data_IF_577798972066
#
_entry.id   IF_577798972066
#
_cell.length_a   1.000
_cell.length_b   1.000
_cell.length_c   1.000
_cell.angle_alpha   90.00
_cell.angle_beta   90.00
_cell.angle_gamma   90.00
#
_symmetry.space_group_name_H-M   'P 1'
#
loop_
_entity.id
_entity.type
_entity.pdbx_description
1 polymer ?
#
# COMPACT_ATOMS: atom_id res chain seq x y z
N UNK A 1 -4.76 0.55 2.50
CA UNK A 1 -3.32 0.15 3.23
C UNK A 1 -1.82 0.38 2.50
N UNK A 2 -1.97 1.20 1.19
CA UNK A 2 -0.46 1.57 0.90
C UNK A 2 -0.11 2.59 1.34
N UNK A 3 -0.92 3.95 2.07
CA UNK A 3 -0.44 4.97 2.44
C UNK A 3 0.29 4.96 3.86
N UNK A 4 0.29 4.13 4.68
CA UNK A 4 1.17 3.58 5.67
C UNK A 4 2.25 3.36 4.96
N UNK A 5 2.99 2.22 4.00
CA UNK A 5 4.31 1.90 3.60
C UNK A 5 4.57 2.77 2.97
N UNK A 6 3.96 4.01 1.72
CA UNK A 6 4.22 5.09 1.32
C UNK A 6 4.63 6.34 2.48
N UNK A 7 4.54 6.12 3.32
CA UNK A 7 4.85 7.44 4.20
C UNK A 7 5.94 6.46 5.24
N UNK A 8 5.87 5.37 5.73
CA UNK A 8 7.12 4.83 5.74
C UNK A 8 8.55 5.37 5.07
N UNK A 9 8.10 4.85 3.74
CA UNK A 9 9.66 4.95 2.63
C UNK A 9 9.83 6.26 3.08
N UNK A 10 8.54 7.42 2.40
CA UNK A 10 9.10 8.77 2.42
C UNK A 10 10.08 9.23 3.85
N UNK A 11 9.41 8.86 4.77
CA UNK A 11 10.08 9.38 6.08
C UNK A 11 11.18 8.81 6.35
N UNK A 12 11.51 7.02 5.79
CA UNK A 12 12.76 6.67 6.16
C UNK A 12 14.06 7.81 4.69
N UNK A 13 13.62 7.71 3.32
CA UNK A 13 14.45 8.38 2.83
C UNK A 13 14.79 9.71 3.00
N UNK A 14 13.84 10.53 4.04
CA UNK A 14 14.08 11.47 4.56
C UNK A 14 14.85 11.74 5.15
N UNK A 15 14.96 10.91 6.52
CA UNK A 15 15.69 10.85 7.69
C UNK A 15 17.06 10.81 7.32
N UNK A 16 17.55 9.28 5.96
CA UNK A 16 18.81 9.29 5.71
C UNK A 16 19.40 10.75 4.82
N UNK A 17 18.85 11.21 4.27
CA UNK A 17 18.81 12.86 3.31
C UNK A 17 19.26 13.59 4.37
N UNK A 18 18.46 13.87 5.61
CA UNK A 18 18.58 14.70 6.64
C UNK A 18 20.15 14.55 7.06
N UNK A 19 20.79 13.10 6.90
CA UNK A 19 21.84 12.82 7.90
C UNK A 19 23.10 12.94 6.45
N UNK A 20 22.62 12.76 5.68
CA UNK A 20 23.94 13.23 4.39
C UNK A 20 23.65 14.80 4.57
N UNK A 21 22.54 15.64 4.40
CA UNK A 21 22.76 16.78 4.55
C UNK A 21 23.77 17.56 5.49
N UNK A 22 23.38 16.69 6.65
CA UNK A 22 23.86 16.97 7.71
C UNK A 22 25.25 16.99 7.74
N UNK A 23 25.94 15.59 7.10
CA UNK A 23 27.40 15.44 7.09
C UNK A 23 28.23 16.12 6.14
N UNK A 24 27.12 16.40 5.09
CA UNK A 24 28.01 17.62 3.98
C UNK A 24 28.12 18.81 4.75
N UNK A 25 26.97 19.56 5.05
CA UNK A 25 27.12 20.78 5.80
C UNK A 25 28.39 21.45 6.92
N UNK A 26 28.63 19.96 7.53
CA UNK A 26 29.22 20.48 8.68
C UNK A 26 30.64 19.86 8.30
N UNK A 27 31.05 18.90 7.52
CA UNK A 27 32.15 18.48 7.00
C UNK A 27 32.77 18.62 5.89
N UNK A 28 32.36 18.70 4.81
CA UNK A 28 31.93 18.85 3.59
C UNK A 28 32.79 20.44 2.90
N UNK A 29 31.29 21.18 2.80
CA UNK A 29 31.09 22.19 2.93
C UNK A 29 32.46 23.19 2.92
N UNK A 30 33.03 23.06 4.71
CA UNK A 30 34.25 24.16 4.93
C UNK A 30 35.50 23.59 4.42
N UNK A 31 35.56 22.62 3.90
CA UNK A 31 36.46 21.59 2.42
C UNK A 31 36.41 21.92 1.46
N UNK A 32 35.22 22.46 0.93
CA UNK A 32 34.98 22.66 -0.96
C UNK A 32 35.56 23.31 -1.33
N UNK A 33 36.23 22.98 -2.60
CA UNK A 33 36.58 24.17 -3.39
C UNK A 33 35.93 25.68 -3.05
N UNK A 34 36.00 26.84 -3.95
CA UNK A 34 35.51 27.85 -3.90
C UNK A 34 35.33 27.47 -5.40
N UNK A 35 33.78 28.01 -5.56
CA UNK A 35 32.80 27.71 -6.59
C UNK A 35 32.36 26.14 -6.82
N UNK A 36 32.44 25.35 -6.44
CA UNK A 36 31.94 23.93 -6.33
C UNK A 36 30.58 24.01 -5.65
N UNK A 37 30.03 24.57 -4.96
CA UNK A 37 29.20 24.70 -3.44
C UNK A 37 27.93 24.38 -4.64
N UNK A 38 27.68 25.23 -5.45
CA UNK A 38 26.56 25.18 -6.37
C UNK A 38 26.16 24.06 -7.21
N UNK A 39 27.47 22.87 -7.82
CA UNK A 39 27.00 21.70 -8.06
C UNK A 39 26.88 20.70 -7.18
N UNK A 40 27.46 21.00 -6.01
CA UNK A 40 27.12 20.19 -4.80
C UNK A 40 25.45 19.88 -4.51
N UNK A 41 25.27 21.23 -4.14
CA UNK A 41 24.02 21.71 -4.03
C UNK A 41 22.67 20.69 -4.91
N UNK A 42 22.91 21.48 -6.42
CA UNK A 42 22.21 20.39 -7.79
C UNK A 42 22.17 18.77 -7.21
N UNK A 43 23.52 18.56 -7.15
CA UNK A 43 23.39 17.21 -6.72
C UNK A 43 23.15 16.28 -5.72
N UNK A 44 22.77 16.99 -4.37
CA UNK A 44 22.11 16.83 -3.52
C UNK A 44 20.63 16.69 -3.66
N UNK A 45 19.83 17.87 -4.08
CA UNK A 45 18.32 18.25 -4.61
C UNK A 45 18.28 16.85 -5.53
N UNK A 46 19.42 16.68 -6.74
CA UNK A 46 19.01 15.53 -8.17
C UNK A 46 18.70 14.34 -6.86
N UNK A 47 19.74 13.70 -6.00
CA UNK A 47 19.73 12.43 -5.66
C UNK A 47 18.61 12.41 -4.33
N UNK A 48 18.24 13.50 -3.81
CA UNK A 48 17.11 13.07 -3.24
C UNK A 48 16.15 12.95 -3.75
N UNK A 49 15.60 13.38 -4.76
CA UNK A 49 14.70 13.57 -6.03
C UNK A 49 14.78 11.95 -6.64
N UNK A 50 15.76 11.86 -6.91
CA UNK A 50 15.60 10.25 -7.60
C UNK A 50 15.64 9.07 -6.51
N UNK A 51 16.06 9.04 -5.16
CA UNK A 51 15.88 8.46 -4.16
C UNK A 51 14.51 8.29 -3.70
N UNK A 52 14.40 9.59 -3.70
CA UNK A 52 12.05 9.57 -2.91
C UNK A 52 11.47 8.75 -4.13
N UNK A 53 11.74 9.08 -5.62
CA UNK A 53 10.83 8.50 -6.66
C UNK A 53 11.43 7.08 -6.55
N UNK A 54 12.24 6.69 -6.63
CA UNK A 54 12.50 5.29 -6.39
C UNK A 54 12.27 4.67 -5.07
N UNK A 55 12.00 5.56 -4.28
CA UNK A 55 11.56 4.82 -2.64
C UNK A 55 9.43 4.38 -3.33
N UNK A 56 8.91 5.43 -3.37
CA UNK A 56 7.77 5.52 -3.89
C UNK A 56 7.37 4.17 -5.06
N UNK A 57 8.10 4.02 -6.19
CA UNK A 57 7.95 3.46 -7.26
C UNK A 57 8.22 2.10 -6.59
N UNK A 58 9.07 2.14 -5.37
CA UNK A 58 9.12 0.43 -4.56
C UNK A 58 8.12 0.25 -3.62
N UNK A 59 7.46 1.36 -3.14
CA UNK A 59 6.55 1.51 -2.34
C UNK A 59 4.90 1.27 -2.91
N UNK A 60 4.84 2.09 -3.89
CA UNK A 60 3.90 1.18 -5.03
C UNK A 60 3.92 0.07 -5.34
N UNK A 61 4.32 -0.94 -5.08
CA UNK A 61 4.51 -2.19 -5.80
C UNK A 61 3.68 -3.69 -5.70
N UNK A 62 3.05 -3.78 -6.61
CA UNK A 62 1.73 -4.69 -5.50
C UNK A 62 2.49 -6.06 -5.07
N UNK A 63 2.11 -6.28 -4.15
CA UNK A 63 2.81 -6.84 -3.06
C UNK A 63 2.45 -8.66 -3.44
N UNK A 64 3.55 -9.59 -3.40
CA UNK A 64 3.30 -10.87 -3.69
C UNK A 64 1.77 -11.62 -3.96
N UNK A 65 0.99 -11.30 -2.70
CA UNK A 65 -0.37 -11.53 -2.38
C UNK A 65 -1.04 -11.28 -3.58
N UNK A 66 -1.21 -9.95 -3.82
CA UNK A 66 -1.87 -9.51 -5.03
C UNK A 66 -1.32 -9.80 -5.71
N UNK A 67 -0.18 -9.88 -6.28
CA UNK A 67 0.24 -10.75 -7.77
C UNK A 67 -0.89 -12.08 -7.86
N UNK A 68 -0.82 -12.85 -6.79
CA UNK A 68 -1.35 -14.55 -6.47
C UNK A 68 -2.57 -14.01 -6.91
N UNK A 69 -3.07 -13.46 -5.73
CA UNK A 69 -4.46 -12.71 -6.05
C UNK A 69 -5.24 -12.67 -7.47
N UNK A 70 -4.27 -12.03 -8.18
CA UNK A 70 -4.28 -11.75 -9.37
C UNK A 70 -4.44 -12.48 -10.33
N UNK A 71 -3.69 -13.45 -10.40
CA UNK A 71 -3.11 -14.61 -11.33
C UNK A 71 -4.08 -15.75 -10.82
N UNK A 72 -4.65 -15.96 -10.14
CA UNK A 72 -4.78 -17.35 -9.50
C UNK A 72 -6.45 -17.37 -8.53
N UNK A 73 -6.60 -15.97 -8.22
CA UNK A 73 -8.09 -15.82 -7.45
C UNK A 73 -9.00 -16.19 -7.92
N UNK A 74 -9.84 -17.49 -7.37
CA UNK A 74 -11.30 -17.61 -7.90
C UNK A 74 -12.58 -16.50 -8.00
N UNK A 75 -12.95 -16.62 -8.77
CA UNK A 75 -14.30 -15.51 -8.59
C UNK A 75 -15.18 -16.38 -8.15
N UNK A 76 -15.76 -15.63 -7.47
CA UNK A 76 -16.86 -15.83 -6.87
C UNK A 76 -18.20 -14.81 -6.61
N UNK A 77 -19.63 -15.00 -6.31
CA UNK A 77 -20.28 -13.71 -5.61
C UNK A 77 -20.58 -14.12 -3.92
N UNK A 78 -20.62 -13.01 -3.49
CA UNK A 78 -21.16 -12.91 -1.89
C UNK A 78 -21.79 -12.18 -1.86
N UNK A 79 -22.94 -12.53 -1.11
CA UNK A 79 -24.47 -11.44 -0.65
C UNK A 79 -24.06 -10.86 1.05
N UNK A 80 -24.07 -10.05 0.95
CA UNK A 80 -23.45 -9.21 2.43
C UNK A 80 -24.99 -9.47 2.96
N UNK A 81 -24.23 -9.84 4.29
CA UNK A 81 -25.66 -10.42 5.04
C UNK A 81 -25.69 -8.98 6.83
N UNK A 82 -24.34 -8.95 6.75
CA UNK A 82 -24.31 -7.40 7.62
C UNK A 82 -23.40 -6.22 7.76
N UNK A 83 -23.49 -5.10 7.90
CA UNK A 83 -22.52 -4.10 7.27
C UNK A 83 -22.61 -3.48 8.61
N UNK A 84 -21.63 -3.18 9.18
CA UNK A 84 -21.01 -3.13 10.55
C UNK A 84 -19.86 -1.55 10.38
N UNK A 85 -20.45 -0.27 11.02
CA UNK A 85 -19.25 0.78 11.39
C UNK A 85 -18.21 0.33 12.71
N UNK A 86 -16.90 0.22 12.36
CA UNK A 86 -15.46 -0.42 13.51
C UNK A 86 -15.01 0.96 13.34
N UNK A 87 -15.40 2.19 14.12
CA UNK A 87 -14.16 3.20 13.87
C UNK A 87 -14.11 4.15 12.98
N UNK A 88 -13.03 3.98 11.82
CA UNK A 88 -13.11 4.57 10.48
C UNK A 88 -12.91 3.34 9.29
N UNK A 89 -13.53 1.97 9.87
CA UNK A 89 -13.63 1.39 9.08
C UNK A 89 -14.78 0.59 9.07
N UNK A 90 -15.49 -0.10 7.76
CA UNK A 90 -16.51 -0.78 7.69
C UNK A 90 -16.48 -2.14 7.63
N UNK A 91 -16.91 -3.07 8.55
CA UNK A 91 -16.79 -4.38 8.74
C UNK A 91 -18.36 -4.20 7.85
N UNK A 92 -17.91 -5.93 6.75
CA UNK A 92 -18.76 -6.55 6.22
C UNK A 92 -18.76 -7.80 5.99
N UNK A 93 -19.81 -8.12 6.79
CA UNK A 93 -20.29 -9.86 6.99
C UNK A 93 -20.68 -10.04 5.58
N UNK A 94 -20.19 -11.73 5.01
CA UNK A 94 -20.81 -12.05 3.65
C UNK A 94 -20.79 -13.72 3.77
N UNK A 95 -21.68 -13.87 3.20
CA UNK A 95 -21.79 -15.13 2.69
C UNK A 95 -21.34 -15.71 1.00
N UNK A 96 -20.58 -16.28 1.23
CA UNK A 96 -19.44 -16.35 -0.33
C UNK A 96 -19.95 -17.40 -0.90
N UNK A 97 -20.16 -17.61 -1.55
CA UNK A 97 -20.41 -18.81 -2.91
C UNK A 97 -19.86 -18.41 -4.26
N UNK A 98 -18.53 -19.89 -4.32
CA UNK A 98 -17.75 -19.91 -5.33
C UNK A 98 -17.99 -21.14 -6.10
N UNK A 99 -18.21 -20.86 -7.49
CA UNK A 99 -18.62 -22.04 -8.44
C UNK A 99 -17.91 -23.75 -7.54
N UNK A 100 -18.55 -24.51 -7.48
CA UNK A 100 -17.67 -26.24 -7.32
C UNK A 100 -17.32 -25.86 -5.75
N UNK A 101 -17.79 -25.00 -4.87
CA UNK A 101 -17.61 -25.33 -3.39
C UNK A 101 -18.82 -24.48 -3.01
N UNK A 102 -19.27 -25.11 -1.74
CA UNK A 102 -20.40 -24.96 -1.13
C UNK A 102 -20.35 -23.83 -0.48
N UNK A 103 -21.21 -22.63 -0.40
CA UNK A 103 -21.35 -21.61 0.34
C UNK A 103 -20.84 -21.43 1.67
N UNK A 104 -19.53 -20.07 1.94
CA UNK A 104 -19.47 -20.54 3.49
C UNK A 104 -19.44 -18.67 3.87
N UNK A 105 -18.88 -18.21 4.99
CA UNK A 105 -19.16 -17.54 5.62
C UNK A 105 -17.76 -16.50 5.70
N UNK A 106 -17.96 -15.07 5.47
CA UNK A 106 -16.54 -14.54 5.40
C UNK A 106 -16.62 -13.14 5.99
N UNK A 107 -15.36 -12.45 6.45
CA UNK A 107 -15.63 -11.13 6.97
C UNK A 107 -14.89 -10.32 6.39
N UNK A 108 -14.77 -9.01 5.71
CA UNK A 108 -13.92 -7.72 4.83
C UNK A 108 -14.11 -7.26 5.48
N UNK A 109 -13.15 -6.37 6.06
CA UNK A 109 -12.95 -5.05 6.63
C UNK A 109 -12.59 -4.15 5.32
N UNK A 110 -13.16 -3.07 5.37
CA UNK A 110 -12.74 -1.51 4.12
C UNK A 110 -12.94 -0.38 4.95
N UNK A 111 -11.34 0.32 4.20
CA UNK A 111 -11.54 1.54 4.79
C UNK A 111 -12.10 1.88 3.57
N UNK A 112 -12.81 3.26 3.34
CA UNK A 112 -13.76 3.87 2.24
C UNK A 112 -15.22 4.64 2.05
N UNK A 113 -15.27 4.56 1.34
CA UNK A 113 -17.03 5.15 1.20
C UNK A 113 -17.68 4.73 -0.01
N UNK A 114 -17.23 3.20 0.23
CA UNK A 114 -18.08 2.36 -0.91
C UNK A 114 -19.16 1.69 -0.02
N UNK A 115 -20.48 2.27 0.12
CA UNK A 115 -21.76 1.78 0.73
C UNK A 115 -22.03 0.74 0.18
N UNK A 116 -22.18 -0.44 1.19
CA UNK A 116 -22.59 -1.92 0.66
C UNK A 116 -23.91 -2.04 1.23
N UNK A 117 -24.85 -2.70 0.67
CA UNK A 117 -26.44 -2.74 0.92
C UNK A 117 -26.48 -4.16 1.63
N UNK A 118 -27.23 -4.27 2.43
CA UNK A 118 -27.63 -5.86 2.81
C UNK A 118 -28.40 -6.50 1.98
N UNK A 119 -28.31 -7.60 1.68
CA UNK A 119 -29.06 -8.41 0.04
C UNK A 119 -28.41 -8.31 -0.91
N UNK A 120 -27.12 -7.14 -1.18
CA UNK A 120 -26.64 -6.99 -2.42
C UNK A 120 -25.56 -8.34 -2.76
N UNK A 121 -25.73 -9.07 -3.90
CA UNK A 121 -25.23 -9.44 -4.75
C UNK A 121 -23.66 -8.84 -5.11
N UNK A 122 -22.60 -8.99 -4.78
CA UNK A 122 -21.56 -8.32 -4.82
C UNK A 122 -20.08 -9.18 -5.64
N UNK A 123 -19.43 -9.12 -6.75
CA UNK A 123 -18.61 -9.91 -7.01
C UNK A 123 -17.21 -9.93 -5.95
N UNK A 124 -16.79 -11.36 -5.86
CA UNK A 124 -15.48 -11.45 -4.97
C UNK A 124 -14.47 -12.23 -5.37
N UNK A 125 -13.43 -12.24 -5.33
CA UNK A 125 -12.03 -12.70 -5.67
C UNK A 125 -11.54 -13.54 -4.28
N UNK A 126 -11.74 -14.73 -4.25
CA UNK A 126 -10.72 -15.59 -3.06
C UNK A 126 -10.19 -16.41 -3.72
N UNK A 127 -8.80 -16.39 -2.49
CA UNK A 127 -7.66 -16.87 -2.73
C UNK A 127 -7.99 -18.33 -2.27
N UNK A 128 -7.78 -19.85 -3.24
CA UNK A 128 -7.81 -20.57 -3.66
C UNK A 128 -6.87 -21.69 -2.04
N UNK A 129 -5.71 -21.01 -1.44
CA UNK A 129 -5.02 -21.74 -0.90
C UNK A 129 -5.53 -20.97 0.97
N UNK A 130 -6.18 -20.05 1.35
CA UNK A 130 -6.48 -19.23 2.31
C UNK A 130 -8.18 -18.79 2.00
N UNK A 131 -8.99 -19.11 2.25
CA UNK A 131 -10.63 -19.05 2.48
C UNK A 131 -10.82 -17.43 3.34
N UNK A 132 -9.96 -17.62 4.22
CA UNK A 132 -10.13 -15.72 4.75
C UNK A 132 -10.16 -14.88 4.24
N UNK A 133 -8.80 -14.65 2.74
CA UNK A 133 -8.57 -13.86 2.16
C UNK A 133 -9.50 -13.65 0.98
N UNK A 134 -10.31 -12.51 1.33
CA UNK A 134 -11.16 -12.12 0.27
C UNK A 134 -11.19 -10.40 -0.30
N UNK A 135 -11.06 -10.55 -1.36
CA UNK A 135 -11.59 -9.38 -2.08
C UNK A 135 -12.68 -8.70 -2.39
N UNK A 136 -13.26 -7.51 -2.63
CA UNK A 136 -14.44 -7.27 -3.40
C UNK A 136 -14.04 -6.16 -4.23
#
# INVERSE_FOLDING_TARGET
MDHERVGRAVAVVTAIYVVVLAVWALVLLPKAPDGTVPYQIAALVAGFGAALGLAMMAAGRPTADERRMRDHGLEGWAVVDEVREVGAETEVDLTITVPGSGSYPGTVRRTGSVRYEVGATVPVVVDPDDRTRIRL
#
